data_IF_374502231963
#
_entry.id   IF_374502231963
#
_cell.length_a   1.000
_cell.length_b   1.000
_cell.length_c   1.000
_cell.angle_alpha   90.00
_cell.angle_beta   90.00
_cell.angle_gamma   90.00
#
_symmetry.space_group_name_H-M   'P 1'
#
loop_
_entity.id
_entity.type
_entity.pdbx_description
1 polymer ?
#
# COMPACT_ATOMS: atom_id res chain seq x y z
N UNK A 1 25.72 62.09 8.33
CA UNK A 1 25.95 60.89 7.68
C UNK A 1 24.86 59.74 8.05
N UNK A 2 23.61 59.71 7.83
CA UNK A 2 23.35 59.11 8.69
C UNK A 2 23.04 57.30 7.42
N UNK A 3 23.81 56.43 8.50
CA UNK A 3 23.66 55.08 7.78
C UNK A 3 22.18 54.39 7.78
N UNK A 4 22.04 54.01 6.81
CA UNK A 4 20.77 53.24 6.57
C UNK A 4 20.82 51.27 6.64
N UNK A 5 20.72 51.05 7.68
CA UNK A 5 20.54 49.30 7.64
C UNK A 5 19.57 48.73 7.13
N UNK A 6 19.81 48.44 5.87
CA UNK A 6 18.98 47.43 5.27
C UNK A 6 18.97 46.21 6.28
N UNK A 7 17.94 45.67 6.26
CA UNK A 7 17.52 44.48 7.14
C UNK A 7 16.87 43.88 5.76
N UNK A 8 17.54 42.68 5.63
CA UNK A 8 17.13 41.29 4.73
C UNK A 8 16.07 41.04 5.11
N UNK A 9 15.32 40.51 4.79
CA UNK A 9 14.44 39.63 5.14
C UNK A 9 14.52 38.02 4.51
N UNK A 10 15.56 37.58 4.95
CA UNK A 10 15.33 36.09 4.58
C UNK A 10 13.84 35.69 4.73
N UNK A 11 13.19 35.31 3.42
CA UNK A 11 12.01 34.51 3.32
C UNK A 11 12.38 32.72 3.73
N UNK A 12 12.32 32.09 4.63
CA UNK A 12 12.08 30.67 4.48
C UNK A 12 11.20 30.41 3.83
N UNK A 13 11.04 29.62 2.63
CA UNK A 13 10.15 29.29 2.21
C UNK A 13 9.80 27.62 2.69
N UNK A 14 9.12 27.35 4.02
CA UNK A 14 8.68 26.02 4.14
C UNK A 14 7.93 25.70 3.17
N UNK A 15 8.70 24.53 2.70
CA UNK A 15 7.96 23.59 1.96
C UNK A 15 7.29 22.89 2.42
N UNK A 16 5.43 23.04 2.38
CA UNK A 16 4.59 22.31 3.16
C UNK A 16 4.37 21.01 2.08
N UNK A 17 4.55 20.18 2.86
CA UNK A 17 4.45 18.68 2.09
C UNK A 17 2.80 18.83 1.43
N UNK A 18 2.80 18.92 -0.46
CA UNK A 18 2.20 18.92 -1.26
C UNK A 18 1.15 17.40 -1.18
N UNK A 19 0.21 17.73 -0.49
CA UNK A 19 -0.69 16.59 -0.02
C UNK A 19 -1.53 16.65 -1.59
N UNK A 20 -1.55 15.92 -2.53
CA UNK A 20 -1.91 15.56 -3.76
C UNK A 20 -3.40 14.41 -3.93
N UNK A 21 -4.10 14.95 -4.04
CA UNK A 21 -5.43 14.49 -4.12
C UNK A 21 -5.04 13.26 -5.19
N UNK A 22 -5.32 11.97 -5.34
CA UNK A 22 -4.96 11.00 -6.54
C UNK A 22 -6.15 10.67 -7.23
N UNK A 23 -5.86 11.45 -9.27
CA UNK A 23 -6.18 11.05 -9.69
C UNK A 23 -7.15 9.55 -10.10
N UNK A 24 -8.29 9.02 -10.22
CA UNK A 24 -8.52 7.88 -9.96
C UNK A 24 -8.63 7.39 -11.59
N UNK A 25 -8.33 6.77 -12.42
CA UNK A 25 -9.29 6.30 -13.57
C UNK A 25 -8.92 4.88 -14.16
N UNK A 26 -10.12 4.12 -14.54
CA UNK A 26 -10.80 3.29 -14.56
C UNK A 26 -10.14 2.34 -15.05
N UNK A 27 -9.17 1.23 -15.88
CA UNK A 27 -8.43 0.54 -16.16
C UNK A 27 -9.05 -0.55 -16.80
N UNK A 28 -9.96 -1.46 -15.89
CA UNK A 28 -10.14 -2.39 -16.17
C UNK A 28 -12.16 -2.62 -15.50
N UNK A 29 -13.10 -3.63 -15.79
CA UNK A 29 -13.81 -3.36 -14.67
C UNK A 29 -13.97 -3.60 -13.23
N UNK A 30 -14.27 -2.47 -12.55
CA UNK A 30 -13.90 -2.74 -11.05
C UNK A 30 -11.95 -2.52 -10.85
N UNK A 31 -11.32 -2.41 -11.38
CA UNK A 31 -10.25 -1.78 -11.42
C UNK A 31 -9.74 -0.64 -11.38
N UNK A 32 -9.57 0.36 -10.35
CA UNK A 32 -8.62 1.73 -10.86
C UNK A 32 -7.37 2.05 -10.70
N UNK A 33 -6.50 2.69 -12.05
CA UNK A 33 -5.52 3.20 -11.30
C UNK A 33 -5.11 4.73 -10.64
N UNK A 34 -4.50 4.94 -9.74
CA UNK A 34 -4.33 5.86 -9.61
C UNK A 34 -2.30 5.69 -9.40
N UNK A 35 -2.04 7.62 -9.94
CA UNK A 35 -0.56 7.68 -9.67
C UNK A 35 -0.06 8.53 -9.02
N UNK A 36 0.89 9.13 -7.92
CA UNK A 36 1.54 9.72 -7.17
C UNK A 36 2.95 10.06 -7.54
N UNK A 37 3.44 11.47 -7.79
CA UNK A 37 4.41 11.66 -8.38
C UNK A 37 4.97 11.07 -9.46
N UNK A 38 6.34 11.45 -9.82
CA UNK A 38 6.20 10.17 -11.06
C UNK A 38 7.17 9.29 -11.08
N UNK A 39 6.48 7.55 -11.22
CA UNK A 39 6.76 6.72 -10.89
C UNK A 39 7.90 6.54 -11.65
N UNK A 40 8.81 5.78 -11.63
CA UNK A 40 10.26 5.32 -12.70
C UNK A 40 9.60 4.24 -13.40
N UNK A 41 10.04 4.32 -15.19
CA UNK A 41 9.95 3.39 -15.72
C UNK A 41 9.91 2.19 -16.11
N UNK A 42 10.36 1.48 -14.72
CA UNK A 42 10.24 0.04 -14.76
C UNK A 42 9.64 -0.56 -13.81
N UNK A 43 8.25 -0.96 -13.68
CA UNK A 43 7.47 -1.36 -12.49
C UNK A 43 7.53 -3.13 -12.39
N UNK A 44 6.62 -3.44 -11.47
CA UNK A 44 6.62 -5.17 -11.28
C UNK A 44 5.72 -5.38 -12.31
N UNK A 45 4.67 -4.68 -12.90
CA UNK A 45 4.24 -5.49 -13.87
C UNK A 45 5.09 -5.50 -15.38
N UNK A 46 5.79 -4.43 -15.09
CA UNK A 46 6.68 -4.61 -16.53
C UNK A 46 7.50 -5.39 -16.41
N UNK A 47 8.39 -6.25 -15.18
CA UNK A 47 9.12 -6.70 -15.02
C UNK A 47 8.96 -8.35 -14.88
N UNK A 48 6.98 -8.19 -14.73
CA UNK A 48 6.14 -9.55 -14.81
C UNK A 48 6.04 -10.13 -16.18
N UNK A 49 6.21 -9.62 -16.81
CA UNK A 49 5.69 -8.99 -18.63
C UNK A 49 4.31 -9.67 -18.28
N UNK A 50 3.31 -9.23 -17.24
CA UNK A 50 1.77 -9.41 -17.23
C UNK A 50 0.72 -8.20 -18.25
N UNK A 51 0.09 -9.09 -18.72
CA UNK A 51 -1.18 -8.50 -19.50
C UNK A 51 -2.39 -9.28 -18.54
N UNK A 52 -3.71 -7.85 -18.37
CA UNK A 52 -4.74 -8.67 -18.00
C UNK A 52 -5.50 -9.22 -19.40
N UNK A 53 -6.19 -10.00 -19.01
CA UNK A 53 -7.09 -10.96 -19.62
C UNK A 53 -8.31 -9.98 -19.96
N UNK A 54 -8.80 -9.11 -20.89
CA UNK A 54 -9.56 -8.45 -21.57
C UNK A 54 -11.06 -9.09 -21.40
N UNK A 55 -10.74 -10.14 -22.60
CA UNK A 55 -12.32 -11.04 -22.42
C UNK A 55 -12.99 -11.52 -21.34
N UNK A 56 -12.07 -11.70 -19.99
CA UNK A 56 -12.21 -12.61 -18.99
C UNK A 56 -13.12 -10.92 -18.04
N UNK A 57 -12.73 -10.10 -18.03
CA UNK A 57 -13.47 -8.87 -17.36
C UNK A 57 -14.65 -8.51 -17.97
N UNK A 58 -14.80 -8.30 -19.15
CA UNK A 58 -15.68 -8.14 -19.73
C UNK A 58 -16.98 -8.71 -19.30
N UNK A 59 -16.55 -9.80 -18.67
CA UNK A 59 -17.75 -10.63 -17.95
C UNK A 59 -18.05 -10.14 -16.77
N UNK A 60 -17.27 -9.77 -16.20
CA UNK A 60 -17.43 -9.35 -14.65
C UNK A 60 -18.86 -8.21 -14.45
N UNK A 61 -19.51 -8.14 -13.58
CA UNK A 61 -19.93 -6.95 -13.03
C UNK A 61 -19.18 -5.48 -12.94
N UNK A 62 -19.43 -4.75 -13.73
CA UNK A 62 -19.56 -3.13 -13.25
C UNK A 62 -19.43 -3.12 -11.56
N UNK A 63 -18.43 -2.46 -10.95
CA UNK A 63 -18.19 -2.17 -9.56
C UNK A 63 -18.12 -0.90 -9.58
N UNK A 64 -18.76 0.10 -8.22
CA UNK A 64 -18.41 1.49 -8.38
C UNK A 64 -16.74 1.47 -7.11
N UNK A 65 -16.13 2.61 -7.91
CA UNK A 65 -14.70 2.76 -7.07
C UNK A 65 -15.31 3.39 -5.81
N UNK A 66 -14.65 2.44 -4.77
CA UNK A 66 -14.72 2.39 -3.24
C UNK A 66 -14.91 3.77 -2.84
N UNK A 67 -15.26 4.42 -1.89
CA UNK A 67 -15.16 5.82 -1.40
C UNK A 67 -13.89 5.91 -0.56
N UNK A 68 -12.88 4.75 -0.07
CA UNK A 68 -11.82 5.21 0.81
C UNK A 68 -10.59 5.52 -0.24
N UNK A 69 -11.12 5.21 -1.63
CA UNK A 69 -10.36 6.07 -2.36
C UNK A 69 -10.19 7.58 -2.69
N UNK A 70 -11.13 8.22 -2.45
CA UNK A 70 -10.80 9.60 -2.13
C UNK A 70 -9.87 9.85 -0.98
N UNK A 71 -10.02 8.85 0.31
CA UNK A 71 -9.31 9.33 1.45
C UNK A 71 -8.00 8.88 1.51
N UNK A 72 -7.65 8.33 0.18
CA UNK A 72 -5.79 7.93 0.38
C UNK A 72 -5.01 8.81 -0.28
N UNK A 73 -4.08 9.20 0.77
CA UNK A 73 -3.44 10.27 0.56
C UNK A 73 -1.29 9.71 -0.05
N UNK A 74 -1.40 10.26 -0.87
CA UNK A 74 0.24 10.23 -1.30
C UNK A 74 0.79 11.38 -0.98
N UNK A 75 2.04 10.92 -0.53
CA UNK A 75 2.99 13.01 -0.36
C UNK A 75 4.29 12.08 -0.69
N UNK A 76 5.58 12.67 -1.63
CA UNK A 76 6.71 12.73 -1.46
C UNK A 76 7.65 13.58 -0.90
N UNK A 77 8.67 13.15 -0.48
CA UNK A 77 9.37 13.75 0.64
C UNK A 77 10.86 12.67 0.63
N UNK A 78 12.22 14.06 0.01
CA UNK A 78 13.83 13.30 -0.19
C UNK A 78 13.62 12.06 -1.05
N UNK A 79 12.70 12.12 -2.33
CA UNK A 79 12.68 10.92 -3.30
C UNK A 79 11.73 9.90 -2.64
N UNK A 80 11.41 9.69 -2.04
CA UNK A 80 10.65 8.57 -1.44
C UNK A 80 8.87 8.98 -1.55
N UNK A 81 8.28 8.25 -1.66
CA UNK A 81 6.57 7.97 -1.75
C UNK A 81 6.29 7.51 -0.76
N UNK A 82 5.65 8.35 0.58
CA UNK A 82 4.76 7.44 0.94
C UNK A 82 3.11 7.43 0.64
N UNK A 83 2.47 6.59 0.60
CA UNK A 83 1.16 5.96 0.36
C UNK A 83 0.35 5.60 2.21
N UNK A 84 -0.68 6.46 2.17
CA UNK A 84 -1.75 6.31 2.90
C UNK A 84 -3.18 5.94 2.96
N UNK A 85 -3.21 4.67 3.67
CA UNK A 85 -4.74 3.86 3.63
C UNK A 85 -5.23 3.73 4.27
N UNK A 86 -6.66 4.83 4.63
CA UNK A 86 -7.40 4.50 5.84
C UNK A 86 -8.27 3.02 6.23
N UNK A 87 -7.81 2.45 7.46
CA UNK A 87 -8.55 1.50 7.63
C UNK A 87 -10.00 1.98 8.85
N UNK A 88 -10.76 0.46 8.47
CA UNK A 88 -12.13 0.72 9.34
C UNK A 88 -11.76 -0.20 10.72
N UNK A 89 -12.43 0.25 11.91
CA UNK A 89 -11.72 -0.29 12.82
C UNK A 89 -11.82 -1.86 13.28
N UNK A 90 -12.39 -2.61 12.37
CA UNK A 90 -13.12 -4.12 12.34
C UNK A 90 -11.83 -4.60 11.14
N UNK A 91 -11.66 -4.09 10.22
CA UNK A 91 -10.86 -4.20 8.86
C UNK A 91 -9.79 -5.19 9.70
N UNK A 92 -9.95 -6.03 8.10
CA UNK A 92 -8.82 -7.40 8.31
C UNK A 92 -8.00 -7.46 6.87
N UNK A 93 -6.72 -7.59 7.06
CA UNK A 93 -5.66 -7.48 5.89
C UNK A 93 -5.20 -8.97 5.49
N UNK A 94 -5.06 -9.33 4.45
CA UNK A 94 -4.77 -10.69 4.01
C UNK A 94 -4.45 -10.37 2.58
N UNK A 95 -3.15 -11.23 2.49
CA UNK A 95 -2.37 -11.14 1.30
C UNK A 95 -0.75 -10.76 1.59
N UNK A 96 -0.18 -9.57 1.07
CA UNK A 96 1.50 -9.33 0.90
C UNK A 96 2.63 -9.95 0.30
N UNK A 97 2.01 -11.59 -0.08
CA UNK A 97 2.76 -12.20 -0.22
C UNK A 97 2.53 -13.39 0.56
N UNK A 98 4.00 -14.53 0.45
CA UNK A 98 3.72 -15.80 1.01
C UNK A 98 4.25 -15.69 2.77
N UNK A 99 3.21 -15.46 3.50
CA UNK A 99 3.47 -15.23 5.19
C UNK A 99 3.23 -16.67 6.10
N UNK A 100 4.34 -17.01 6.54
CA UNK A 100 4.09 -18.84 7.18
C UNK A 100 3.77 -18.20 8.76
N UNK A 101 3.19 -17.22 9.45
CA UNK A 101 3.09 -16.99 10.84
C UNK A 101 1.48 -17.20 10.82
N UNK A 102 1.00 -16.02 10.09
CA UNK A 102 -0.44 -15.80 9.99
C UNK A 102 -1.25 -15.30 8.79
N UNK A 103 -2.42 -15.72 8.69
CA UNK A 103 -2.88 -15.28 7.08
C UNK A 103 -3.47 -13.98 7.53
N UNK A 104 -3.69 -13.25 8.48
CA UNK A 104 -3.84 -12.43 8.79
C UNK A 104 -3.00 -10.95 9.52
N UNK A 105 -2.75 -10.34 8.62
CA UNK A 105 -1.30 -9.01 8.51
C UNK A 105 -2.01 -7.82 9.15
N UNK A 106 -2.92 -7.11 9.21
CA UNK A 106 -3.01 -6.42 10.15
C UNK A 106 -2.31 -6.05 11.68
N UNK A 107 -1.88 -4.74 11.91
CA UNK A 107 -0.67 -4.90 13.12
C UNK A 107 0.47 -5.18 12.86
N UNK A 108 0.98 -5.87 11.73
CA UNK A 108 2.27 -6.24 11.40
C UNK A 108 2.80 -4.70 10.21
N UNK A 109 4.39 -4.95 10.57
CA UNK A 109 5.67 -3.87 9.86
C UNK A 109 6.15 -5.81 8.82
N UNK A 110 5.86 -4.98 7.42
CA UNK A 110 5.96 -5.96 6.44
C UNK A 110 7.24 -5.37 5.95
N UNK A 111 8.06 -5.93 5.56
CA UNK A 111 9.06 -5.86 4.51
C UNK A 111 9.16 -6.41 3.05
N UNK A 112 8.32 -5.97 2.43
CA UNK A 112 8.56 -6.50 1.08
C UNK A 112 9.80 -7.04 0.13
N UNK A 113 10.42 -7.53 0.66
CA UNK A 113 12.02 -7.97 0.26
C UNK A 113 12.27 -9.61 0.20
N UNK A 114 12.52 -10.06 -1.11
CA UNK A 114 12.57 -11.70 -0.91
C UNK A 114 13.55 -12.08 0.03
N UNK A 115 13.96 -13.19 0.75
CA UNK A 115 15.11 -13.59 2.08
C UNK A 115 14.49 -15.05 2.22
N UNK A 116 15.48 -15.55 2.49
CA UNK A 116 15.77 -17.44 2.54
C UNK A 116 16.37 -17.61 4.00
N UNK A 117 16.04 -16.75 4.67
CA UNK A 117 16.38 -17.09 6.12
C UNK A 117 15.79 -17.25 7.19
N UNK A 118 15.67 -18.83 6.54
CA UNK A 118 15.34 -19.80 7.72
C UNK A 118 13.80 -19.65 8.12
N UNK A 119 12.49 -18.81 8.29
CA UNK A 119 11.70 -19.13 8.82
C UNK A 119 11.36 -18.38 9.67
N UNK A 120 12.55 -16.99 10.28
CA UNK A 120 12.31 -16.04 11.29
C UNK A 120 11.42 -15.18 10.74
N UNK A 121 10.17 -14.47 11.54
CA UNK A 121 9.60 -13.37 11.19
C UNK A 121 10.33 -12.62 11.47
N UNK A 122 10.75 -11.29 10.57
CA UNK A 122 11.41 -10.46 10.35
C UNK A 122 10.94 -9.62 9.40
N UNK A 123 9.41 -9.54 8.97
CA UNK A 123 8.74 -9.02 7.89
C UNK A 123 9.15 -9.46 6.75
N UNK A 124 9.70 -9.95 6.44
CA UNK A 124 10.35 -10.54 4.92
C UNK A 124 9.72 -12.04 4.79
N UNK A 125 9.66 -12.30 3.39
CA UNK A 125 9.35 -13.20 2.71
C UNK A 125 9.83 -13.86 1.72
N UNK A 126 9.50 -14.93 1.38
CA UNK A 126 10.21 -16.02 0.45
C UNK A 126 9.15 -15.17 -1.43
N UNK A 127 8.31 -15.07 -1.45
CA UNK A 127 7.33 -14.50 -2.46
C UNK A 127 6.49 -13.18 -2.18
N UNK A 128 7.12 -11.70 -1.75
CA UNK A 128 7.10 -10.70 -1.45
C UNK A 128 5.61 -10.31 -2.32
N UNK A 129 4.52 -9.93 -2.10
CA UNK A 129 4.25 -9.15 -3.23
C UNK A 129 3.08 -7.85 -2.84
N UNK A 130 2.96 -6.93 -3.48
CA UNK A 130 2.85 -5.65 -3.02
C UNK A 130 1.38 -5.22 -3.32
N UNK A 131 0.93 -6.30 -3.11
CA UNK A 131 -1.37 -6.71 -3.12
C UNK A 131 -1.37 -7.20 -1.81
N UNK A 132 -2.45 -6.72 -1.38
CA UNK A 132 -3.47 -6.96 -0.33
C UNK A 132 -4.63 -7.05 -0.66
N UNK A 133 -5.85 -7.72 0.28
CA UNK A 133 -7.27 -7.71 0.08
C UNK A 133 -7.59 -7.28 1.55
N UNK A 134 -8.48 -6.04 1.30
CA UNK A 134 -9.55 -6.01 2.76
C UNK A 134 -10.93 -6.95 2.70
N UNK A 135 -11.31 -6.65 4.26
CA UNK A 135 -12.40 -7.53 4.62
C UNK A 135 -13.39 -6.93 3.73
N UNK A 136 -13.02 -5.79 4.06
CA UNK A 136 -14.38 -4.83 3.04
C UNK A 136 -14.61 -4.71 1.57
N UNK A 137 -14.05 -6.00 0.94
CA UNK A 137 -14.43 -6.27 -0.42
C UNK A 137 -13.69 -4.89 -0.88
N UNK A 138 -12.14 -4.64 -0.87
CA UNK A 138 -11.70 -3.86 -1.76
C UNK A 138 -9.70 -4.86 -1.91
N UNK A 139 -9.13 -4.55 -2.53
CA UNK A 139 -7.86 -5.13 -2.74
C UNK A 139 -6.73 -3.50 -3.12
N UNK A 140 -5.67 -3.96 -2.61
CA UNK A 140 -4.97 -2.69 -3.39
C UNK A 140 -3.55 -3.23 -3.46
N UNK A 141 -3.21 -2.66 -5.11
CA UNK A 141 -1.83 -3.02 -6.10
C UNK A 141 -0.93 -2.33 -5.81
N UNK A 142 0.12 -2.10 -5.40
CA UNK A 142 1.38 -1.23 -5.65
C UNK A 142 2.50 -1.18 -6.80
N UNK A 143 2.14 -1.00 -7.85
CA UNK A 143 3.07 -1.72 -8.59
C UNK A 143 4.21 -0.62 -8.86
N UNK A 144 5.07 -1.03 -7.74
CA UNK A 144 6.79 -0.93 -7.95
C UNK A 144 7.71 -2.26 -7.59
N UNK A 145 8.84 -2.06 -8.51
CA UNK A 145 10.02 -3.53 -8.36
C UNK A 145 10.95 -2.92 -7.12
N UNK A 146 10.80 -1.59 -6.58
CA UNK A 146 10.97 -1.98 -5.56
C UNK A 146 10.78 -2.28 -4.19
N UNK A 147 12.09 -2.73 -3.05
CA UNK A 147 11.55 -2.88 -1.63
C UNK A 147 10.76 -2.66 -0.95
N UNK A 148 9.62 -2.62 -0.82
CA UNK A 148 8.76 -1.81 -0.09
C UNK A 148 8.48 -1.99 1.71
N UNK A 149 8.61 -1.14 2.48
CA UNK A 149 8.30 -1.56 3.71
C UNK A 149 6.36 -0.55 3.88
N UNK A 150 6.06 -1.61 4.48
CA UNK A 150 4.48 -1.71 4.64
C UNK A 150 4.18 -1.74 6.16
N UNK A 151 3.48 -0.43 6.51
CA UNK A 151 3.28 -0.75 7.92
C UNK A 151 1.23 -0.92 8.24
N UNK A 152 1.34 -2.34 8.13
CA UNK A 152 0.12 -2.65 7.93
C UNK A 152 -1.08 -2.32 9.20
N UNK A 153 -1.18 -1.19 9.09
CA UNK A 153 -2.40 -0.38 10.68
C UNK A 153 -1.53 -0.63 11.75
N UNK A 154 -0.24 -1.02 11.41
CA UNK A 154 0.47 -0.47 12.50
C UNK A 154 1.36 0.43 13.09
N UNK A 155 2.34 0.97 14.32
CA UNK A 155 3.01 2.52 13.88
C UNK A 155 1.95 3.34 14.70
N UNK A 156 2.31 4.36 15.80
CA UNK A 156 1.90 5.38 16.26
C UNK A 156 1.95 6.46 15.30
N UNK A 157 0.15 6.79 14.80
CA UNK A 157 0.46 8.47 13.61
C UNK A 157 -0.06 9.54 14.70
N UNK A 158 1.09 10.35 15.75
CA UNK A 158 0.89 11.26 16.46
C UNK A 158 -0.70 11.86 15.28
N UNK A 159 -0.79 11.99 15.09
CA UNK A 159 -1.47 12.69 13.83
C UNK A 159 -3.00 12.01 13.94
N UNK A 160 -3.07 10.94 13.98
CA UNK A 160 -4.25 10.04 14.10
C UNK A 160 -5.37 10.35 15.41
N UNK A 161 -6.00 10.85 14.56
CA UNK A 161 -7.78 10.83 15.63
C UNK A 161 -8.05 9.62 16.31
N UNK A 162 -7.69 8.21 15.76
CA UNK A 162 -7.90 7.86 15.64
C UNK A 162 -6.89 6.62 17.01
N UNK A 163 -5.65 7.16 17.28
CA UNK A 163 -4.20 6.88 17.47
C UNK A 163 -4.94 5.85 18.89
N UNK A 164 -4.27 4.63 19.19
CA UNK A 164 -4.28 3.81 20.50
C UNK A 164 -4.01 4.71 21.61
N UNK A 165 -4.73 4.94 22.90
CA UNK A 165 -4.34 5.25 23.93
C UNK A 165 -2.57 4.97 24.61
N UNK A 166 -2.06 5.74 24.63
CA UNK A 166 -0.63 5.19 25.04
C UNK A 166 -0.60 4.21 26.77
N UNK A 167 -0.28 3.15 26.20
CA UNK A 167 -0.51 2.18 27.36
C UNK A 167 1.26 2.31 27.86
N UNK A 168 1.17 1.80 29.23
CA UNK A 168 2.44 1.89 30.40
C UNK A 168 3.04 0.20 30.32
N UNK A 169 4.02 0.73 29.09
CA UNK A 169 4.91 -0.72 29.29
C UNK A 169 5.11 -1.97 30.52
N UNK A 170 5.20 -0.80 31.79
CA UNK A 170 5.06 -1.84 33.20
C UNK A 170 4.10 -2.29 33.77
N UNK A 171 2.82 -1.87 33.33
CA UNK A 171 1.71 -2.15 34.37
C UNK A 171 0.59 -2.19 33.06
N UNK A 172 1.11 -2.14 32.09
CA UNK A 172 -0.17 -3.33 31.45
C UNK A 172 0.24 -4.18 30.23
N UNK A 173 -0.27 -5.75 30.52
CA UNK A 173 0.32 -6.61 29.91
C UNK A 173 -0.17 -6.87 28.91
N UNK A 174 -1.00 -6.29 27.83
CA UNK A 174 -1.27 -5.76 26.74
C UNK A 174 -0.21 -4.50 26.24
N UNK A 175 0.55 -4.20 26.57
CA UNK A 175 1.35 -3.56 25.75
C UNK A 175 2.13 -4.04 24.45
N UNK A 176 2.54 -3.24 23.65
CA UNK A 176 3.28 -3.71 22.44
C UNK A 176 4.09 -2.62 21.82
N UNK A 177 5.28 -2.93 21.70
CA UNK A 177 6.22 -1.85 21.07
C UNK A 177 6.18 -1.70 19.73
N UNK A 178 4.87 -2.08 18.72
CA UNK A 178 4.52 -1.73 17.54
C UNK A 178 3.15 -1.28 18.19
N UNK A 179 2.69 -0.30 17.94
CA UNK A 179 1.14 0.19 18.39
C UNK A 179 0.05 0.34 17.19
N UNK A 180 -1.38 0.35 17.13
CA UNK A 180 -1.82 -0.33 16.42
C UNK A 180 -1.98 1.54 15.14
N UNK A 181 -2.04 1.26 14.39
CA UNK A 181 -2.57 2.53 13.26
C UNK A 181 -3.70 2.10 12.56
N UNK A 182 -4.84 3.07 11.99
CA UNK A 182 -5.86 3.78 11.67
C UNK A 182 -5.44 3.54 10.67
N UNK A 183 -4.75 3.08 9.45
CA UNK A 183 -3.90 3.12 8.10
C UNK A 183 -3.03 2.09 8.00
N UNK A 184 -3.19 1.55 6.40
CA UNK A 184 -1.59 1.18 6.19
C UNK A 184 -1.20 1.93 5.47
N UNK A 185 -0.02 2.12 6.26
CA UNK A 185 1.24 3.29 5.63
C UNK A 185 2.69 2.35 4.78
N UNK A 186 2.64 2.50 3.54
CA UNK A 186 3.83 2.48 2.44
C UNK A 186 4.56 3.14 2.04
N UNK A 187 5.64 2.81 2.49
CA UNK A 187 7.26 3.50 1.88
C UNK A 187 7.42 2.77 0.68
N UNK A 188 7.66 3.54 -0.74
CA UNK A 188 8.68 3.24 -1.88
C UNK A 188 9.04 4.16 -1.93
N UNK A 189 10.72 3.71 -2.04
CA UNK A 189 11.90 4.11 -2.25
C UNK A 189 12.10 4.58 -3.73
N UNK A 190 11.09 5.82 -4.35
CA UNK A 190 11.40 5.92 -5.54
C UNK A 190 10.21 7.33 -5.30
N UNK A 191 10.39 8.21 -6.21
CA UNK A 191 10.00 9.47 -6.51
C UNK A 191 8.52 9.57 -7.21
N UNK A 192 7.90 8.37 -7.23
CA UNK A 192 6.28 8.40 -7.52
C UNK A 192 6.09 6.87 -7.02
N UNK A 193 4.41 6.64 -7.46
CA UNK A 193 4.25 5.39 -7.15
C UNK A 193 2.99 5.04 -8.07
N UNK A 194 2.86 3.86 -8.57
CA UNK A 194 1.36 3.39 -9.59
C UNK A 194 0.83 2.84 -8.17
N UNK A 195 -0.40 3.49 -8.11
CA UNK A 195 -1.27 2.04 -7.09
C UNK A 195 -2.60 2.11 -7.92
N UNK A 196 -2.86 0.99 -7.66
CA UNK A 196 -4.30 0.11 -8.19
C UNK A 196 -5.25 0.11 -6.91
N UNK A 197 -6.25 -0.04 -7.33
CA UNK A 197 -7.60 -0.45 -6.51
C UNK A 197 -8.34 -1.53 -7.07
N UNK A 198 -8.53 -2.24 -6.76
CA UNK A 198 -9.26 -3.71 -6.76
C UNK A 198 -10.67 -3.74 -6.01
N UNK A 199 -12.03 -3.76 -7.01
CA UNK A 199 -12.65 -3.74 -5.87
C UNK A 199 -14.36 -5.06 -6.76
N UNK A 200 -14.93 -5.48 -5.54
CA UNK A 200 -15.62 -6.51 -5.60
C UNK A 200 -16.83 -6.99 -4.66
N UNK A 201 -18.03 -7.50 -4.90
CA UNK A 201 -19.03 -7.31 -3.86
C UNK A 201 -18.52 -8.49 -3.00
N UNK A 202 -17.54 -9.48 -3.09
CA UNK A 202 -16.78 -10.08 -1.49
C UNK A 202 -15.17 -10.18 -2.04
N UNK A 203 -14.26 -10.89 -1.05
CA UNK A 203 -12.89 -10.75 -1.19
C UNK A 203 -12.35 -11.63 -2.44
N UNK A 204 -13.35 -12.08 -2.60
CA UNK A 204 -12.63 -13.32 -3.73
C UNK A 204 -13.38 -13.14 -4.75
N UNK A 205 -13.85 -12.13 -5.45
CA UNK A 205 -14.13 -11.19 -6.35
C UNK A 205 -12.92 -10.14 -6.61
N UNK A 206 -12.30 -9.26 -5.76
CA UNK A 206 -11.46 -8.46 -5.62
C UNK A 206 -10.39 -9.19 -5.93
N UNK A 207 -10.19 -10.81 -5.48
CA UNK A 207 -8.63 -11.60 -5.93
C UNK A 207 -8.82 -12.34 -6.88
N UNK A 208 -10.39 -12.15 -7.52
CA UNK A 208 -9.79 -12.61 -8.96
C UNK A 208 -9.88 -11.67 -10.09
N UNK A 209 -9.89 -10.34 -10.04
CA UNK A 209 -10.02 -9.50 -10.79
C UNK A 209 -8.89 -9.29 -10.74
N UNK A 210 -7.76 -9.04 -9.38
CA UNK A 210 -5.96 -9.25 -9.41
C UNK A 210 -5.54 -10.48 -10.22
N UNK A 211 -5.92 -11.53 -10.19
CA UNK A 211 -5.64 -12.58 -10.82
C UNK A 211 -5.82 -12.69 -12.33
N UNK A 212 -6.68 -12.09 -12.55
CA UNK A 212 -7.41 -11.73 -14.17
C UNK A 212 -5.90 -10.49 -14.76
N UNK A 213 -6.23 -9.37 -13.73
CA UNK A 213 -5.45 -8.22 -14.18
C UNK A 213 -3.94 -8.91 -13.99
N UNK A 214 -3.20 -9.66 -13.56
CA UNK A 214 -2.17 -10.26 -13.56
C UNK A 214 -1.76 -11.77 -14.52
N UNK A 215 -2.98 -11.65 -15.66
CA UNK A 215 -2.96 -12.48 -16.62
C UNK A 215 -2.88 -13.82 -16.79
N UNK A 216 -3.76 -13.87 -15.26
CA UNK A 216 -4.55 -15.31 -14.46
C UNK A 216 -3.09 -16.74 -14.38
N UNK A 217 -3.93 -17.55 -14.00
CA UNK A 217 -3.19 -18.43 -13.11
C UNK A 217 -2.43 -19.07 -14.30
N UNK A 218 -1.48 -19.97 -14.27
CA UNK A 218 -0.70 -20.84 -14.86
C UNK A 218 -0.68 -22.32 -14.32
N UNK A 219 -1.25 -23.10 -15.11
CA UNK A 219 -1.04 -24.63 -14.96
C UNK A 219 0.50 -25.08 -14.69
N UNK A 220 0.79 -25.54 -13.46
CA UNK A 220 2.21 -25.98 -13.73
C UNK A 220 2.40 -27.27 -14.92
N UNK A 221 3.30 -27.29 -15.05
CA UNK A 221 3.80 -28.79 -15.97
C UNK A 221 3.70 -29.93 -15.04
N UNK A 222 3.54 -30.92 -15.38
CA UNK A 222 3.20 -32.44 -14.58
C UNK A 222 4.36 -32.47 -13.90
N UNK A 223 5.39 -32.54 -14.32
CA UNK A 223 7.02 -32.22 -14.33
C UNK A 223 7.10 -31.48 -12.58
N UNK A 224 6.44 -30.11 -12.51
CA UNK A 224 6.47 -29.22 -11.39
C UNK A 224 5.77 -29.40 -10.30
N UNK A 225 4.79 -30.51 -10.21
CA UNK A 225 4.07 -31.33 -9.25
C UNK A 225 4.67 -32.48 -8.35
#
# INVERSE_FOLDING_TARGET
>A
MKKKMILGALAILMLLPVHAQIAWKQVEPGVWKGVVGTPEDYSLLDVAAVTPLKESFARLPEVALPALANEIVGSIQDGKTSLRIPLQKKEQLYGFGLNFQTVHQRGKILNLHVDHYGGKDNGRTHAPVPFYISSLGYGVFINSARYLTVYAGSGARKDSPNAPVAKDRNTDKTWTASPYSDAVSTLVPAPGAEIYIFAGPTPMDVFRRYNLFCGGGTLPPRWGL
#
